data_IF_597461725123
#
_entry.id   IF_597461725123
#
_cell.length_a   1.000
_cell.length_b   1.000
_cell.length_c   1.000
_cell.angle_alpha   90.00
_cell.angle_beta   90.00
_cell.angle_gamma   90.00
#
_symmetry.space_group_name_H-M   'P 1'
#
loop_
_entity.id
_entity.type
_entity.pdbx_description
1 polymer ?
#
# COMPACT_ATOMS: atom_id res chain seq x y z
N UNK A 1 69.75 32.04 -79.18
CA UNK A 1 69.46 30.55 -78.97
C UNK A 1 68.18 30.46 -77.43
N UNK A 2 66.79 30.63 -77.96
CA UNK A 2 66.32 30.42 -76.49
C UNK A 2 66.09 28.61 -75.93
N UNK A 3 66.63 28.88 -74.79
CA UNK A 3 66.17 28.08 -74.20
C UNK A 3 65.26 27.61 -72.72
N UNK A 4 63.92 27.06 -73.08
CA UNK A 4 62.83 26.23 -73.01
C UNK A 4 63.37 26.12 -71.89
N UNK A 5 63.40 25.82 -70.60
CA UNK A 5 63.19 25.37 -69.24
C UNK A 5 61.78 24.37 -68.87
N UNK A 6 61.88 23.41 -68.80
CA UNK A 6 60.82 22.78 -68.56
C UNK A 6 60.77 22.11 -67.38
N UNK A 7 59.52 22.54 -66.43
CA UNK A 7 59.43 22.34 -64.82
C UNK A 7 58.88 20.92 -65.29
N UNK A 8 59.45 20.28 -64.23
CA UNK A 8 59.03 18.96 -63.73
C UNK A 8 57.50 18.55 -62.84
N UNK A 9 56.95 17.59 -63.17
CA UNK A 9 55.67 17.74 -62.06
C UNK A 9 56.02 17.10 -61.03
N UNK A 10 55.42 17.79 -60.16
CA UNK A 10 55.50 17.22 -58.35
C UNK A 10 54.70 15.86 -58.46
N UNK A 11 55.36 14.75 -58.55
CA UNK A 11 54.72 13.80 -58.21
C UNK A 11 54.63 13.98 -56.23
N UNK A 12 53.55 14.82 -56.04
CA UNK A 12 53.65 14.74 -54.77
C UNK A 12 53.26 13.33 -54.48
N UNK A 13 53.74 11.92 -53.51
CA UNK A 13 53.31 10.66 -53.44
C UNK A 13 52.22 10.34 -53.34
N UNK A 14 51.27 9.54 -54.10
CA UNK A 14 50.13 9.36 -53.89
C UNK A 14 49.50 8.93 -52.71
N UNK A 15 50.49 8.25 -52.01
CA UNK A 15 50.00 8.04 -50.99
C UNK A 15 50.13 8.54 -49.82
N UNK A 16 50.81 10.14 -49.83
CA UNK A 16 50.34 11.05 -49.09
C UNK A 16 49.19 11.91 -49.29
N UNK A 17 48.81 11.60 -50.53
CA UNK A 17 47.20 12.43 -50.59
C UNK A 17 46.41 11.51 -50.20
N UNK A 18 46.40 10.16 -50.18
CA UNK A 18 45.85 9.21 -49.68
C UNK A 18 45.66 9.12 -48.04
N UNK A 19 46.24 9.27 -47.51
CA UNK A 19 46.60 9.37 -46.32
C UNK A 19 45.96 10.80 -45.34
N UNK A 20 46.43 11.69 -46.34
CA UNK A 20 45.69 12.81 -45.60
C UNK A 20 44.12 12.81 -45.78
N UNK A 21 43.71 12.32 -47.34
CA UNK A 21 42.18 12.49 -47.47
C UNK A 21 41.65 11.02 -46.01
N UNK A 22 42.10 10.23 -45.97
CA UNK A 22 41.44 8.99 -44.77
C UNK A 22 42.03 9.93 -43.35
N UNK A 23 43.49 10.55 -43.67
CA UNK A 23 43.03 11.25 -42.24
C UNK A 23 41.75 12.15 -41.94
N UNK A 24 41.30 12.89 -43.24
CA UNK A 24 40.36 13.64 -43.06
C UNK A 24 39.02 13.61 -42.49
N UNK A 25 38.87 12.34 -43.82
CA UNK A 25 37.53 11.60 -43.30
C UNK A 25 37.13 11.00 -41.65
N UNK A 26 38.48 10.35 -41.25
CA UNK A 26 38.06 10.00 -39.94
C UNK A 26 38.04 10.85 -38.64
N UNK A 27 38.47 11.90 -39.17
CA UNK A 27 38.31 13.56 -38.15
C UNK A 27 36.56 13.67 -38.56
N UNK A 28 36.33 14.39 -40.05
CA UNK A 28 35.02 14.30 -39.86
C UNK A 28 34.18 13.55 -39.29
N UNK A 29 34.64 12.06 -39.18
CA UNK A 29 33.75 10.63 -38.64
C UNK A 29 33.79 10.92 -37.20
N UNK A 30 35.01 11.22 -36.57
CA UNK A 30 34.76 11.23 -35.19
C UNK A 30 33.56 12.83 -34.72
N UNK A 31 33.85 13.69 -35.23
CA UNK A 31 32.66 14.79 -35.17
C UNK A 31 31.61 14.89 -34.95
N UNK A 32 31.12 14.05 -36.17
CA UNK A 32 29.84 13.03 -36.40
C UNK A 32 29.47 12.21 -35.36
N UNK A 33 30.11 11.37 -34.78
CA UNK A 33 29.76 10.17 -34.38
C UNK A 33 29.88 10.23 -33.21
N UNK A 34 29.62 11.73 -32.48
CA UNK A 34 29.57 11.80 -30.68
C UNK A 34 27.89 12.33 -30.64
N UNK A 35 27.07 12.23 -31.98
CA UNK A 35 25.61 12.45 -31.94
C UNK A 35 24.83 11.32 -31.53
N UNK A 36 25.75 10.19 -31.13
CA UNK A 36 25.03 8.54 -30.85
C UNK A 36 24.69 8.43 -29.48
N UNK A 37 25.10 9.08 -28.72
CA UNK A 37 24.39 9.58 -27.10
C UNK A 37 23.56 10.51 -27.30
N UNK A 38 22.05 9.79 -27.86
CA UNK A 38 20.49 10.74 -27.43
C UNK A 38 20.39 9.93 -26.04
N UNK A 39 20.84 10.99 -24.79
CA UNK A 39 20.92 10.66 -23.42
C UNK A 39 19.14 10.38 -23.62
N UNK A 40 18.58 8.86 -23.73
CA UNK A 40 17.51 8.40 -22.74
C UNK A 40 17.21 8.78 -21.60
N UNK A 41 17.21 9.86 -20.96
CA UNK A 41 16.59 10.20 -19.82
C UNK A 41 15.65 8.74 -19.64
N UNK A 42 15.80 7.79 -19.74
CA UNK A 42 14.57 6.52 -18.86
C UNK A 42 14.35 7.49 -17.99
N UNK A 43 12.97 7.89 -17.78
CA UNK A 43 12.67 8.24 -16.27
C UNK A 43 12.11 6.66 -16.00
N UNK A 44 13.16 6.30 -15.65
CA UNK A 44 13.08 5.08 -14.72
C UNK A 44 12.24 5.80 -13.04
N UNK A 45 11.27 6.13 -13.69
CA UNK A 45 10.13 6.17 -12.34
C UNK A 45 10.13 4.86 -12.10
N UNK A 46 10.82 3.77 -11.21
CA UNK A 46 10.27 2.48 -11.06
C UNK A 46 9.00 2.54 -9.77
N UNK A 47 7.84 2.97 -10.33
CA UNK A 47 6.66 2.73 -9.67
C UNK A 47 7.30 0.78 -9.43
N UNK A 48 7.52 0.58 -8.16
CA UNK A 48 8.14 -0.79 -7.64
C UNK A 48 6.66 -0.93 -7.19
N UNK A 49 5.31 -1.34 -7.58
CA UNK A 49 4.41 -1.80 -6.84
C UNK A 49 4.64 -2.85 -5.72
N UNK A 50 5.89 -3.22 -4.51
CA UNK A 50 5.92 -3.76 -3.94
C UNK A 50 4.91 -4.71 -3.29
N UNK A 51 4.30 -5.46 -4.17
CA UNK A 51 3.05 -6.45 -3.55
C UNK A 51 4.05 -7.38 -2.47
N UNK A 52 3.58 -7.48 -1.23
CA UNK A 52 3.86 -7.41 0.21
C UNK A 52 5.14 -7.47 0.43
N UNK A 53 4.72 -6.49 1.81
CA UNK A 53 5.78 -5.21 2.91
C UNK A 53 5.78 -5.69 4.01
N UNK A 54 5.91 -7.36 4.08
CA UNK A 54 6.21 -8.02 5.40
C UNK A 54 8.07 -7.28 5.51
N UNK A 55 8.64 -7.29 4.66
CA UNK A 55 9.77 -6.95 4.88
C UNK A 55 10.50 -5.53 4.45
N UNK A 56 9.38 -4.62 4.11
CA UNK A 56 9.45 -2.98 4.13
C UNK A 56 10.03 -2.45 5.53
N UNK A 57 10.96 -1.10 5.19
CA UNK A 57 11.98 -0.62 6.33
C UNK A 57 10.17 -0.02 7.75
N UNK A 58 9.01 0.13 7.27
CA UNK A 58 8.04 -0.03 7.63
C UNK A 58 6.99 -0.89 7.16
N UNK A 59 7.24 -2.13 8.02
CA UNK A 59 6.10 -3.30 7.78
C UNK A 59 4.73 -3.07 8.05
N UNK A 60 3.80 -3.51 7.49
CA UNK A 60 2.73 -3.25 7.59
C UNK A 60 2.09 -4.95 7.22
N UNK A 61 1.36 -4.96 8.51
CA UNK A 61 0.90 -6.86 8.50
C UNK A 61 -0.68 -7.24 8.61
N UNK A 62 -1.45 -7.45 8.34
CA UNK A 62 -2.87 -7.42 8.61
C UNK A 62 -3.03 -8.85 9.81
N UNK A 63 -3.66 -8.62 10.64
CA UNK A 63 -4.03 -9.33 11.95
C UNK A 63 -5.26 -10.26 11.83
N UNK A 64 -5.79 -9.70 11.31
CA UNK A 64 -7.36 -10.08 10.99
C UNK A 64 -8.02 -9.75 9.76
N UNK A 65 -8.90 -10.31 9.25
CA UNK A 65 -10.08 -10.32 8.41
C UNK A 65 -11.33 -10.07 8.63
N UNK A 66 -11.56 -10.25 10.17
CA UNK A 66 -12.62 -10.15 10.93
C UNK A 66 -12.82 -9.68 12.22
N UNK A 67 -13.78 -8.90 11.93
CA UNK A 67 -14.67 -7.95 13.02
C UNK A 67 -15.08 -7.60 13.74
N UNK A 68 -15.65 -8.20 15.01
CA UNK A 68 -16.97 -8.22 15.60
C UNK A 68 -17.60 -6.70 16.35
N UNK A 69 -19.15 -6.39 15.80
CA UNK A 69 -19.45 -5.19 15.71
C UNK A 69 -19.82 -4.55 16.98
N UNK A 70 -19.33 -3.42 17.18
CA UNK A 70 -18.91 -2.42 18.01
C UNK A 70 -17.89 -2.91 19.42
N UNK A 71 -17.06 -3.79 19.07
CA UNK A 71 -16.41 -4.22 19.93
C UNK A 71 -14.27 -3.71 18.87
N UNK A 72 -13.75 -3.45 19.96
CA UNK A 72 -12.06 -2.92 18.99
C UNK A 72 -11.86 -4.15 19.01
N UNK A 73 -10.94 -4.32 17.91
CA UNK A 73 -10.09 -5.84 16.95
C UNK A 73 -9.21 -4.81 16.70
N UNK A 74 -7.84 -5.95 16.69
CA UNK A 74 -6.93 -4.86 16.19
C UNK A 74 -6.88 -5.75 14.82
N UNK A 75 -6.84 -4.73 13.81
CA UNK A 75 -6.44 -5.08 12.35
C UNK A 75 -5.34 -5.23 11.72
N UNK A 76 -4.81 -4.68 11.92
CA UNK A 76 -3.27 -4.40 11.64
C UNK A 76 -2.15 -4.67 12.53
N UNK A 77 -0.98 -4.29 11.64
CA UNK A 77 0.39 -3.83 13.19
C UNK A 77 1.13 -3.42 12.05
N UNK A 78 2.05 -2.37 12.35
CA UNK A 78 3.05 -1.66 11.95
C UNK A 78 3.98 -2.11 12.33
N UNK A 79 5.51 -1.73 11.84
CA UNK A 79 6.71 -2.21 12.48
C UNK A 79 7.92 -1.25 12.17
N UNK A 80 8.28 -0.67 13.03
CA UNK A 80 9.64 0.19 12.45
C UNK A 80 10.89 -0.73 12.35
N UNK A 81 11.46 -0.81 11.11
CA UNK A 81 12.63 -0.96 10.91
C UNK A 81 14.06 -0.75 10.85
N UNK A 82 13.34 0.65 11.06
CA UNK A 82 14.76 1.78 10.60
C UNK A 82 15.27 1.85 11.60
N UNK A 83 16.79 2.66 11.45
CA UNK A 83 17.27 2.40 12.56
C UNK A 83 17.72 3.18 13.68
N UNK A 84 15.83 4.06 13.92
CA UNK A 84 16.13 4.78 14.74
C UNK A 84 14.50 5.17 14.99
N UNK A 85 14.03 6.06 15.69
CA UNK A 85 12.79 6.62 16.18
C UNK A 85 12.30 6.97 14.72
N UNK A 86 10.74 6.41 15.07
CA UNK A 86 9.22 7.19 13.77
C UNK A 86 8.35 7.47 14.37
N UNK A 87 7.91 9.03 13.98
CA UNK A 87 6.67 9.00 14.26
C UNK A 87 5.55 9.14 13.62
N UNK A 88 4.55 8.15 14.00
CA UNK A 88 4.15 7.81 12.38
C UNK A 88 2.67 8.65 12.97
N UNK A 89 1.75 9.13 11.80
CA UNK A 89 0.18 9.63 11.47
C UNK A 89 -0.45 8.66 10.95
N UNK A 90 -1.23 7.59 11.86
CA UNK A 90 -1.76 6.65 10.97
C UNK A 90 -3.54 7.55 10.55
N UNK A 91 -3.91 7.45 9.71
CA UNK A 91 -5.44 7.77 8.85
C UNK A 91 -5.86 6.18 9.14
N UNK A 92 -7.38 5.84 9.43
CA UNK A 92 -8.17 4.87 8.76
C UNK A 92 -9.45 6.02 7.87
N UNK A 93 -9.61 5.50 7.41
CA UNK A 93 -10.92 5.13 6.78
C UNK A 93 -11.77 4.21 6.59
N UNK A 94 -12.96 4.09 6.41
CA UNK A 94 -14.20 2.83 6.13
C UNK A 94 -15.26 3.41 5.28
N UNK A 95 -14.68 3.18 4.40
CA UNK A 95 -16.50 3.27 2.91
C UNK A 95 -15.86 4.72 2.50
N UNK A 96 -14.12 4.87 2.40
CA UNK A 96 -14.13 5.87 1.67
C UNK A 96 -14.41 7.35 2.52
N UNK A 97 -14.83 6.92 3.81
CA UNK A 97 -14.88 8.02 4.96
C UNK A 97 -13.74 8.14 5.83
N UNK A 98 -13.20 9.25 6.69
CA UNK A 98 -12.21 9.53 7.63
C UNK A 98 -13.21 8.64 8.99
N UNK A 99 -12.55 7.34 9.55
CA UNK A 99 -12.76 6.53 10.50
C UNK A 99 -11.99 7.19 11.91
N UNK A 100 -11.12 7.17 11.99
CA UNK A 100 -10.55 7.04 13.20
C UNK A 100 -8.55 7.75 12.73
N UNK A 101 -7.93 8.23 13.52
CA UNK A 101 -6.91 8.95 13.72
C UNK A 101 -5.90 8.36 14.87
N UNK A 102 -4.46 7.49 14.17
CA UNK A 102 -3.80 7.27 15.22
C UNK A 102 -2.25 8.15 15.14
N UNK A 103 -1.54 8.54 16.22
CA UNK A 103 -0.26 9.19 15.76
C UNK A 103 0.24 8.48 16.91
N UNK A 104 1.57 7.50 16.55
CA UNK A 104 2.67 6.91 17.80
C UNK A 104 3.81 7.44 17.44
N UNK A 105 4.45 7.10 18.29
CA UNK A 105 6.37 7.11 17.87
C UNK A 105 6.70 5.75 18.36
N UNK A 106 7.57 5.02 17.39
CA UNK A 106 8.33 3.61 17.29
C UNK A 106 9.96 4.09 17.56
N UNK A 107 10.14 3.12 18.54
CA UNK A 107 11.81 3.17 18.18
C UNK A 107 11.93 2.12 17.29
N UNK A 108 12.95 1.74 17.10
CA UNK A 108 13.45 0.79 16.43
C UNK A 108 13.07 -0.67 16.98
N UNK A 109 12.43 -0.91 15.73
CA UNK A 109 12.35 -2.51 16.29
C UNK A 109 10.76 -3.36 16.81
N UNK A 110 10.40 -1.66 17.18
CA UNK A 110 9.03 -1.31 17.72
C UNK A 110 7.98 -1.59 16.91
N UNK A 111 6.75 -2.30 17.24
CA UNK A 111 5.48 -2.38 16.42
C UNK A 111 4.44 -1.84 17.10
N UNK A 112 3.19 -1.26 16.51
CA UNK A 112 2.56 -0.66 17.00
C UNK A 112 0.83 -1.69 16.03
N UNK A 113 0.00 -1.81 17.08
CA UNK A 113 -1.12 -2.37 17.12
C UNK A 113 -2.43 -1.43 16.51
N UNK A 114 -2.80 -1.03 15.39
CA UNK A 114 -4.16 -0.32 15.33
C UNK A 114 -5.46 -1.45 15.49
N UNK A 115 -6.25 -0.65 16.47
CA UNK A 115 -7.32 -0.90 16.80
C UNK A 115 -8.47 -0.45 15.82
N UNK A 116 -9.45 -1.06 15.41
CA UNK A 116 -10.45 -0.04 14.75
C UNK A 116 -11.98 -0.86 15.38
N UNK A 117 -12.95 0.05 15.64
CA UNK A 117 -14.15 -0.78 16.19
C UNK A 117 -15.89 -0.05 14.98
N UNK A 118 -15.65 -1.24 14.12
CA UNK A 118 -16.73 -0.86 13.43
C UNK A 118 -18.36 -1.30 13.85
N UNK A 119 -19.41 -0.94 13.21
CA UNK A 119 -20.37 -0.92 13.63
C UNK A 119 -21.32 -1.62 12.39
N UNK A 120 -22.22 -2.43 12.74
CA UNK A 120 -22.27 -2.93 11.11
C UNK A 120 -23.85 -3.20 10.79
N UNK A 121 -24.43 -3.35 10.24
CA UNK A 121 -25.80 -3.28 9.66
C UNK A 121 -26.32 -4.37 9.48
N UNK A 122 -25.60 -5.46 8.47
CA UNK A 122 -25.90 -6.57 8.32
C UNK A 122 -24.81 -7.35 8.84
N UNK A 123 -25.79 -9.08 8.70
CA UNK A 123 -24.30 -10.17 8.91
C UNK A 123 -23.25 -10.06 8.45
N UNK A 124 -22.03 -10.63 8.53
CA UNK A 124 -21.28 -10.56 7.58
C UNK A 124 -20.99 -9.30 6.57
N UNK A 125 -21.00 -8.35 6.72
CA UNK A 125 -21.04 -7.31 6.07
C UNK A 125 -19.52 -6.87 5.33
N UNK A 126 -19.11 -7.06 4.31
CA UNK A 126 -17.61 -6.44 4.08
C UNK A 126 -17.47 -5.31 3.86
N UNK A 127 -16.29 -4.73 3.97
CA UNK A 127 -16.01 -3.53 5.17
C UNK A 127 -14.73 -3.03 4.16
N UNK A 128 -14.61 -2.11 3.56
CA UNK A 128 -12.96 -1.83 2.90
C UNK A 128 -12.46 -1.01 3.92
N UNK A 129 -11.09 -1.49 4.64
CA UNK A 129 -10.61 -0.30 5.38
C UNK A 129 -9.12 -0.08 4.88
N UNK A 130 -9.00 1.89 4.68
CA UNK A 130 -7.91 1.91 3.94
C UNK A 130 -6.88 2.90 5.39
N UNK A 131 -5.91 2.18 4.82
CA UNK A 131 -5.03 3.07 5.78
C UNK A 131 -3.88 3.61 5.13
N UNK A 132 -3.91 5.08 5.20
CA UNK A 132 -3.27 6.02 5.17
C UNK A 132 -1.93 6.21 6.26
N UNK A 133 -1.00 5.96 6.28
CA UNK A 133 0.08 6.00 7.32
C UNK A 133 1.62 7.40 6.67
N UNK A 134 1.43 8.43 7.09
CA UNK A 134 2.78 8.92 6.81
C UNK A 134 3.64 8.82 8.42
N UNK A 135 4.66 9.10 7.87
CA UNK A 135 6.38 8.51 9.23
C UNK A 135 7.07 9.53 8.61
N UNK A 136 7.92 10.12 9.79
CA UNK A 136 8.59 11.09 9.75
C UNK A 136 9.99 10.64 11.21
N UNK A 137 11.21 10.46 10.98
CA UNK A 137 11.60 10.44 12.06
C UNK A 137 13.69 9.93 11.39
N UNK A 138 14.57 10.37 12.10
CA UNK A 138 15.93 9.68 11.99
C UNK A 138 16.35 10.18 10.52
N UNK A 139 15.65 11.32 9.86
CA UNK A 139 16.36 12.05 8.75
C UNK A 139 15.85 10.92 7.62
N UNK A 140 14.59 10.66 8.05
CA UNK A 140 13.77 9.93 6.88
C UNK A 140 12.01 9.74 6.73
N UNK A 141 11.78 10.41 5.73
CA UNK A 141 9.90 10.34 5.26
C UNK A 141 10.00 8.75 5.14
N UNK A 142 8.84 8.22 5.21
CA UNK A 142 7.78 7.72 4.68
C UNK A 142 6.45 7.46 5.10
N UNK A 143 5.67 7.04 3.35
CA UNK A 143 4.17 7.28 3.26
C UNK A 143 4.27 5.93 2.55
N UNK A 144 2.84 5.06 3.37
CA UNK A 144 2.37 3.65 3.12
C UNK A 144 0.77 3.90 2.87
N UNK A 145 0.46 3.43 1.80
CA UNK A 145 -1.37 3.09 1.42
C UNK A 145 -1.61 1.97 1.69
N UNK A 146 -2.54 1.46 1.82
CA UNK A 146 -3.17 -0.15 1.97
C UNK A 146 -4.50 0.06 2.28
N UNK A 147 -5.06 -1.12 1.88
CA UNK A 147 -6.79 -1.56 1.72
C UNK A 147 -6.75 -2.59 1.99
N UNK A 148 -7.36 -2.85 3.21
CA UNK A 148 -7.79 -4.01 4.01
C UNK A 148 -9.24 -4.19 3.73
N UNK A 149 -9.50 -5.74 3.55
CA UNK A 149 -11.01 -5.95 3.56
C UNK A 149 -11.41 -6.98 4.82
N UNK A 150 -12.27 -6.29 5.66
CA UNK A 150 -12.95 -7.18 6.35
C UNK A 150 -14.22 -7.49 6.55
N UNK A 151 -14.59 -8.72 6.97
CA UNK A 151 -15.96 -9.21 7.36
C UNK A 151 -16.49 -8.58 8.58
N UNK A 152 -17.17 -7.73 9.12
CA UNK A 152 -17.72 -7.32 9.55
C UNK A 152 -19.28 -8.22 10.44
N UNK A 153 -18.93 -8.77 11.62
CA UNK A 153 -19.91 -9.91 12.42
C UNK A 153 -20.75 -8.74 12.94
N UNK A 154 -22.14 -9.01 13.10
CA UNK A 154 -23.07 -7.98 13.81
C UNK A 154 -22.64 -9.35 15.19
N UNK A 155 -23.48 -8.96 16.71
CA UNK A 155 -23.66 -9.82 17.48
C UNK A 155 -25.01 -10.56 16.92
N UNK A 156 -24.82 -11.86 17.01
CA UNK A 156 -25.83 -12.79 16.75
C UNK A 156 -27.42 -12.55 17.35
N UNK A 157 -28.09 -11.16 16.45
CA UNK A 157 -29.75 -11.24 17.32
C UNK A 157 -30.26 -12.85 17.11
N UNK A 158 -29.65 -13.53 16.76
CA UNK A 158 -30.03 -15.07 16.53
C UNK A 158 -30.61 -15.37 18.07
N UNK A 159 -31.81 -14.51 18.27
CA UNK A 159 -32.50 -14.87 19.59
C UNK A 159 -33.03 -16.24 18.62
N UNK A 160 -32.57 -17.33 19.39
CA UNK A 160 -32.72 -18.46 19.85
C UNK A 160 -33.40 -18.58 20.86
N UNK A 161 -34.68 -18.11 20.51
CA UNK A 161 -36.14 -18.58 21.50
C UNK A 161 -36.05 -20.28 21.31
N UNK A 162 -35.20 -20.33 22.28
CA UNK A 162 -35.16 -22.05 22.50
C UNK A 162 -36.78 -21.74 23.34
N UNK A 163 -37.82 -22.40 22.59
CA UNK A 163 -38.93 -22.87 23.38
C UNK A 163 -38.24 -24.03 24.33
N UNK A 164 -37.99 -23.82 25.11
CA UNK A 164 -37.44 -24.92 26.33
C UNK A 164 -38.87 -25.50 26.52
N UNK A 165 -39.16 -26.80 25.76
CA UNK A 165 -39.84 -27.86 25.55
C UNK A 165 -39.71 -28.58 27.14
N UNK A 166 -39.73 -28.10 28.00
CA UNK A 166 -39.53 -28.60 29.40
C UNK A 166 -40.37 -29.58 29.64
N UNK A 167 -40.03 -30.59 29.09
CA UNK A 167 -41.51 -32.22 29.55
C UNK A 167 -40.92 -32.47 30.94
N UNK A 168 -41.86 -30.98 31.67
CA UNK A 168 -42.16 -31.40 33.34
C UNK A 168 -43.01 -32.44 33.44
N UNK A 169 -42.52 -34.15 33.77
CA UNK A 169 -43.23 -34.76 33.82
C UNK A 169 -43.99 -34.75 35.37
N UNK A 170 -45.16 -34.46 35.36
CA UNK A 170 -45.92 -34.39 36.53
C UNK A 170 -47.21 -34.94 36.18
N UNK A 171 -47.74 -35.99 36.58
CA UNK A 171 -49.11 -36.63 36.68
C UNK A 171 -49.60 -35.91 37.68
N UNK A 172 -50.63 -35.17 37.66
CA UNK A 172 -52.10 -35.86 37.59
C UNK A 172 -52.92 -34.33 37.37
N UNK A 173 -53.53 -34.34 36.31
CA UNK A 173 -55.30 -34.09 36.08
C UNK A 173 -55.69 -32.45 36.49
N UNK A 174 -56.12 -32.33 35.29
CA UNK A 174 -57.33 -31.07 35.32
C UNK A 174 -56.95 -29.99 34.67
N UNK A 175 -57.32 -29.41 33.26
CA UNK A 175 -57.59 -28.35 32.53
C UNK A 175 -58.65 -27.21 33.67
N UNK A 176 -58.05 -26.23 33.47
CA UNK A 176 -58.79 -24.95 32.98
C UNK A 176 -57.96 -23.87 32.85
N UNK A 177 -57.91 -22.84 31.83
CA UNK A 177 -57.03 -21.89 31.07
C UNK A 177 -57.87 -20.46 31.28
N UNK A 178 -57.59 -19.18 32.44
CA UNK A 178 -57.87 -18.01 32.21
C UNK A 178 -56.68 -17.42 31.76
N UNK A 179 -56.85 -16.31 30.63
CA UNK A 179 -56.05 -15.76 30.33
C UNK A 179 -55.92 -14.45 30.76
N UNK A 180 -55.21 -14.03 31.46
CA UNK A 180 -54.99 -12.65 32.57
C UNK A 180 -53.56 -11.53 31.69
N UNK A 181 -54.71 -10.51 31.21
CA UNK A 181 -53.39 -9.76 30.27
C UNK A 181 -53.25 -8.10 31.83
N UNK A 182 -51.85 -7.97 32.06
CA UNK A 182 -51.13 -6.68 32.81
C UNK A 182 -50.18 -7.07 32.68
N UNK A 183 -48.84 -5.99 31.63
CA UNK A 183 -48.26 -4.78 32.08
C UNK A 183 -47.85 -3.86 31.45
N UNK A 184 -48.68 -2.55 31.23
CA UNK A 184 -48.20 -1.90 30.49
C UNK A 184 -47.72 -0.83 31.65
N UNK A 185 -46.92 0.00 31.12
CA UNK A 185 -46.18 1.22 32.54
C UNK A 185 -45.56 2.32 31.60
N UNK A 186 -46.23 3.27 31.34
CA UNK A 186 -46.26 4.46 30.79
C UNK A 186 -44.96 5.68 32.12
N UNK A 187 -43.93 5.85 32.17
CA UNK A 187 -43.32 6.91 33.41
C UNK A 187 -43.68 8.15 32.26
N UNK A 188 -43.99 9.58 33.05
CA UNK A 188 -44.09 10.67 33.29
C UNK A 188 -43.08 11.31 32.83
#
# INVERSE_FOLDING_TARGET
MSTTSRTPPARVSALRTLSVLLAFTAAVGLVFGTAGFSAMEADRGLAVNVTDDEDAYLGYEAVTDTVESGDPTVVVEYHNRFSGELTLDVTVEAGGQRHEDVNVTLDQGEEEPIEVTLTCSDADEEVDLRFVATGNGSGVNVSLERTHTVTCESPDTSGNTTSTNSTTTNTTGTNTSTVDASDLTVVT
#
